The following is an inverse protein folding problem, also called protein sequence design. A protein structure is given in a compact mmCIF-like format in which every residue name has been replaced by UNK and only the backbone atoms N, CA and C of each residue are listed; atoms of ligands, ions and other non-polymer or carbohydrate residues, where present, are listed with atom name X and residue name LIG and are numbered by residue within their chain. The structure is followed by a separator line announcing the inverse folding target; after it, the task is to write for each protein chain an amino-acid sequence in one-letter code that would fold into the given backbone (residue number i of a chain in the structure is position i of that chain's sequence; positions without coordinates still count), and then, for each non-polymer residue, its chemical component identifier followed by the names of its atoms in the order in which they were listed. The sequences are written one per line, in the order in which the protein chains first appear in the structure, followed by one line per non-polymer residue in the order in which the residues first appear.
data_IF_715848900437
#
_entry.id   IF_715848900437
#
_cell.length_a   1.000
_cell.length_b   1.000
_cell.length_c   1.000
_cell.angle_alpha   90.00
_cell.angle_beta   90.00
_cell.angle_gamma   90.00
#
_symmetry.space_group_name_H-M   'P 1'
#
loop_
_entity.id
_entity.type
_entity.pdbx_description
1 polymer ?
#
# COMPACT_ATOMS: atom_id res chain seq x y z
N UNK A 1 -11.08 21.54 79.73
CA UNK A 1 -10.53 21.19 78.52
C UNK A 1 -11.41 20.01 77.82
N UNK A 2 -12.43 20.44 76.99
CA UNK A 2 -13.04 19.60 76.52
C UNK A 2 -12.96 18.80 75.04
N UNK A 3 -12.51 17.77 74.75
CA UNK A 3 -11.76 17.03 73.96
C UNK A 3 -13.34 16.66 73.28
N UNK A 4 -14.60 17.29 71.74
CA UNK A 4 -14.88 16.86 71.71
C UNK A 4 -14.96 16.75 70.06
N UNK A 5 -14.63 14.91 70.26
CA UNK A 5 -14.46 14.49 69.14
C UNK A 5 -15.68 13.83 68.46
N UNK A 6 -16.25 14.36 67.69
CA UNK A 6 -17.86 14.11 67.02
C UNK A 6 -17.75 13.30 66.07
N UNK A 7 -18.05 11.68 66.36
CA UNK A 7 -17.65 10.39 65.61
C UNK A 7 -18.91 10.84 64.14
N UNK A 8 -18.15 10.88 63.23
CA UNK A 8 -19.16 11.05 61.78
C UNK A 8 -20.20 10.21 61.67
N UNK A 9 -21.53 10.97 61.27
CA UNK A 9 -22.66 10.44 61.72
C UNK A 9 -22.66 9.27 60.08
N UNK A 10 -23.70 7.93 60.49
CA UNK A 10 -24.04 6.97 58.89
C UNK A 10 -24.12 7.95 57.37
N UNK A 11 -24.77 8.76 57.57
CA UNK A 11 -25.24 9.84 56.43
C UNK A 11 -24.03 10.14 56.25
N UNK A 12 -22.86 11.21 56.44
CA UNK A 12 -21.84 11.69 55.93
C UNK A 12 -20.74 10.48 55.75
N UNK A 13 -21.03 9.55 56.21
CA UNK A 13 -19.98 8.25 55.88
C UNK A 13 -20.28 7.79 54.29
N UNK A 14 -21.73 7.88 54.16
CA UNK A 14 -22.33 7.47 52.87
C UNK A 14 -21.99 8.36 51.93
N UNK A 15 -21.98 9.77 51.69
CA UNK A 15 -22.17 11.09 51.30
C UNK A 15 -20.52 11.01 50.94
N UNK A 16 -19.04 11.10 51.89
CA UNK A 16 -17.99 10.87 51.54
C UNK A 16 -17.53 9.68 50.60
N UNK A 17 -18.49 8.06 50.44
CA UNK A 17 -18.20 7.11 49.64
C UNK A 17 -18.82 7.59 48.44
N UNK A 18 -19.59 7.91 48.12
CA UNK A 18 -20.36 8.66 46.89
C UNK A 18 -19.74 9.41 46.11
N UNK A 19 -18.97 10.34 47.03
CA UNK A 19 -18.36 11.38 46.19
C UNK A 19 -16.73 10.95 45.39
N UNK A 20 -15.59 9.66 46.60
CA UNK A 20 -14.86 8.97 45.97
C UNK A 20 -15.38 8.22 45.16
N UNK A 21 -16.34 7.65 44.98
CA UNK A 21 -16.43 6.46 43.90
C UNK A 21 -17.02 7.60 42.44
N UNK A 22 -17.11 8.39 42.68
CA UNK A 22 -17.66 9.16 41.56
C UNK A 22 -16.33 9.87 40.90
N UNK A 23 -15.57 10.56 42.05
CA UNK A 23 -14.32 11.20 41.63
C UNK A 23 -12.94 9.62 40.62
N UNK A 24 -13.22 8.67 41.54
CA UNK A 24 -12.66 7.25 40.71
C UNK A 24 -13.04 6.81 38.77
N UNK A 25 -14.07 7.49 39.29
CA UNK A 25 -15.18 7.25 38.11
C UNK A 25 -14.71 8.01 36.50
N UNK A 26 -14.68 9.34 37.15
CA UNK A 26 -14.33 10.62 36.53
C UNK A 26 -12.99 10.25 35.81
N UNK A 27 -12.04 9.77 36.98
CA UNK A 27 -10.20 9.78 36.71
C UNK A 27 -10.23 8.54 35.65
N UNK A 28 -10.80 7.61 35.99
CA UNK A 28 -10.80 6.52 34.92
C UNK A 28 -10.97 6.91 33.57
N UNK A 29 -12.27 7.66 33.40
CA UNK A 29 -12.60 8.14 32.22
C UNK A 29 -12.00 9.35 31.33
N UNK A 30 -11.29 10.01 32.28
CA UNK A 30 -10.19 10.87 31.88
C UNK A 30 -8.93 9.90 31.88
N UNK A 31 -8.25 8.99 32.09
CA UNK A 31 -7.59 8.25 31.96
C UNK A 31 -8.18 7.87 30.44
N UNK A 32 -9.14 7.51 30.25
CA UNK A 32 -8.91 6.28 28.97
C UNK A 32 -9.45 7.37 28.02
N UNK A 33 -9.91 8.67 28.21
CA UNK A 33 -9.80 9.46 26.98
C UNK A 33 -8.53 10.15 26.78
N UNK A 34 -7.16 10.32 27.82
CA UNK A 34 -6.30 10.63 26.98
C UNK A 34 -5.57 9.29 26.70
N UNK A 35 -5.43 8.01 27.39
CA UNK A 35 -4.91 6.99 26.46
C UNK A 35 -5.48 7.03 25.08
N UNK A 36 -7.16 7.08 24.80
CA UNK A 36 -7.45 7.19 23.52
C UNK A 36 -6.94 8.19 22.55
N UNK A 37 -7.00 9.20 23.37
CA UNK A 37 -6.43 10.67 22.37
C UNK A 37 -4.92 10.36 21.71
N UNK A 38 -3.96 9.74 23.03
CA UNK A 38 -2.84 9.79 22.60
C UNK A 38 -2.32 8.29 21.40
N UNK A 39 -3.24 7.63 21.40
CA UNK A 39 -3.49 6.56 20.44
C UNK A 39 -3.71 7.12 19.49
N UNK A 40 -4.98 7.71 19.34
CA UNK A 40 -5.49 8.27 18.20
C UNK A 40 -4.03 9.14 17.41
N UNK A 41 -3.55 10.59 18.17
CA UNK A 41 -2.79 10.89 17.75
C UNK A 41 -1.10 10.56 17.25
N UNK A 42 -1.10 9.07 18.16
CA UNK A 42 0.36 8.24 17.86
C UNK A 42 0.06 8.23 16.13
N UNK A 43 -1.20 7.25 16.08
CA UNK A 43 -1.39 6.11 14.60
C UNK A 43 -1.75 7.51 13.75
N UNK A 44 -2.38 8.65 13.86
CA UNK A 44 -2.20 9.77 13.15
C UNK A 44 -0.68 10.40 12.46
N UNK A 45 -0.06 10.93 13.52
CA UNK A 45 1.36 11.00 13.29
C UNK A 45 2.22 10.07 12.66
N UNK A 46 2.33 8.66 13.37
CA UNK A 46 2.85 7.47 12.23
C UNK A 46 2.64 7.38 10.59
N UNK A 47 1.50 7.60 10.28
CA UNK A 47 0.27 7.36 9.25
C UNK A 47 0.98 8.99 8.02
N UNK A 48 0.88 10.17 8.92
CA UNK A 48 1.51 11.02 8.16
C UNK A 48 2.83 11.08 7.63
N UNK A 49 3.78 10.11 8.81
CA UNK A 49 5.54 10.17 8.60
C UNK A 49 5.59 9.22 7.63
N UNK A 50 4.84 8.17 7.66
CA UNK A 50 4.45 7.32 6.25
C UNK A 50 4.13 7.74 5.01
N UNK A 51 3.32 8.62 4.67
CA UNK A 51 2.63 9.42 3.72
C UNK A 51 4.01 10.43 3.11
N UNK A 52 4.29 11.13 4.09
CA UNK A 52 5.78 12.30 3.76
C UNK A 52 6.52 11.06 3.38
N UNK A 53 7.07 9.90 3.90
CA UNK A 53 8.00 9.19 3.37
C UNK A 53 7.43 9.05 1.54
N UNK A 54 6.08 8.72 1.50
CA UNK A 54 6.19 8.36 0.39
C UNK A 54 5.85 9.41 -0.74
N UNK A 55 5.85 10.61 -0.05
CA UNK A 55 5.48 11.74 -0.90
C UNK A 55 6.46 12.66 -0.90
N UNK A 56 8.21 12.09 -1.51
CA UNK A 56 9.30 12.90 -1.68
C UNK A 56 8.84 13.71 -2.71
N UNK A 57 9.04 15.02 -2.35
CA UNK A 57 9.07 15.80 -3.08
C UNK A 57 10.06 16.25 -4.63
N UNK A 58 8.92 15.55 -5.53
CA UNK A 58 9.92 15.06 -6.69
C UNK A 58 10.19 15.85 -7.32
N UNK A 59 10.12 17.23 -7.01
CA UNK A 59 9.92 18.40 -8.18
C UNK A 59 9.62 18.71 -9.47
N UNK A 60 8.33 17.24 -9.22
CA UNK A 60 7.67 17.62 -10.27
C UNK A 60 6.70 19.43 -11.07
N UNK A 61 7.09 19.77 -11.67
CA UNK A 61 5.90 20.65 -11.77
C UNK A 61 4.83 20.00 -12.64
N UNK A 62 3.43 19.91 -11.58
CA UNK A 62 2.39 19.95 -11.93
C UNK A 62 2.07 20.34 -13.15
N UNK A 63 1.27 19.52 -14.08
CA UNK A 63 0.55 20.12 -15.36
C UNK A 63 -0.56 20.96 -15.07
N UNK A 64 -1.77 21.11 -13.74
CA UNK A 64 -2.54 21.41 -13.27
C UNK A 64 -2.52 22.37 -11.74
N UNK A 65 -3.45 22.76 -10.91
CA UNK A 65 -3.55 22.94 -9.56
C UNK A 65 -4.33 21.79 -9.16
N UNK A 66 -3.74 20.76 -8.66
CA UNK A 66 -4.16 20.29 -7.99
C UNK A 66 -4.67 20.58 -6.51
N UNK A 67 -4.95 21.06 -5.95
CA UNK A 67 -5.33 21.38 -5.16
C UNK A 67 -6.89 21.93 -5.32
N UNK A 68 -6.99 22.78 -6.16
CA UNK A 68 -7.59 23.22 -7.02
C UNK A 68 -8.87 21.93 -7.82
N UNK A 69 -8.47 21.09 -8.34
CA UNK A 69 -9.08 19.95 -8.78
C UNK A 69 -9.74 19.19 -7.58
N UNK A 70 -9.15 19.13 -6.99
CA UNK A 70 -9.78 17.71 -5.42
C UNK A 70 -11.07 18.98 -5.07
N UNK A 71 -10.26 20.25 -4.44
CA UNK A 71 -11.56 21.05 -3.67
C UNK A 71 -13.06 21.31 -4.65
N UNK A 72 -12.83 20.88 -5.81
CA UNK A 72 -13.91 21.39 -7.45
C UNK A 72 -14.96 20.23 -7.14
N UNK A 73 -13.95 18.99 -6.74
CA UNK A 73 -14.34 17.37 -6.48
C UNK A 73 -14.64 17.08 -8.68
N UNK A 74 -13.44 17.74 -9.29
CA UNK A 74 -13.50 17.38 -10.69
C UNK A 74 -12.70 16.34 -10.74
N UNK A 75 -12.56 15.12 -11.37
CA UNK A 75 -11.59 13.68 -11.71
C UNK A 75 -10.43 14.38 -11.60
N UNK A 76 -9.56 13.00 -10.76
CA UNK A 76 -8.30 13.05 -10.06
C UNK A 76 -7.63 11.78 -11.31
N UNK A 77 -6.38 12.22 -11.37
CA UNK A 77 -5.75 10.66 -12.13
C UNK A 77 -4.35 10.19 -10.95
N UNK A 78 -4.05 9.21 -10.79
CA UNK A 78 -3.23 8.78 -9.87
C UNK A 78 -2.44 7.33 -11.31
N UNK A 79 -1.24 7.97 -11.12
CA UNK A 79 -0.09 6.71 -11.69
C UNK A 79 0.80 6.15 -10.63
N UNK A 80 -0.02 4.87 -11.41
CA UNK A 80 0.75 3.45 -10.49
C UNK A 80 2.08 3.04 -10.67
N UNK A 81 3.23 2.96 -10.53
CA UNK A 81 4.68 2.21 -11.07
C UNK A 81 4.66 0.80 -10.15
N UNK A 82 5.49 0.24 -10.69
CA UNK A 82 6.38 -1.05 -9.93
C UNK A 82 7.27 -1.13 -10.79
N UNK A 83 8.20 -0.92 -9.67
CA UNK A 83 9.75 -0.79 -10.11
C UNK A 83 10.32 -2.27 -9.51
N UNK A 84 11.47 -2.86 -10.11
CA UNK A 84 11.80 -3.87 -9.49
C UNK A 84 13.42 -3.67 -8.54
N UNK A 85 13.59 -2.25 -8.20
CA UNK A 85 14.14 -1.37 -7.38
C UNK A 85 14.84 -1.57 -6.20
N UNK A 86 15.66 -2.13 -5.59
CA UNK A 86 15.99 -2.31 -4.11
C UNK A 86 16.36 -4.02 -3.82
N UNK A 87 15.45 -4.76 -5.01
CA UNK A 87 15.03 -6.13 -4.60
C UNK A 87 16.58 -7.19 -5.43
N UNK A 88 16.50 -8.34 -5.08
CA UNK A 88 17.08 -9.21 -5.20
C UNK A 88 18.90 -9.16 -5.40
N UNK A 89 19.46 -7.95 -4.69
CA UNK A 89 20.87 -7.29 -4.78
C UNK A 89 20.73 -6.28 -5.92
N UNK A 90 19.27 -5.82 -6.64
CA UNK A 90 19.43 -4.60 -7.53
C UNK A 90 19.83 -3.02 -6.85
N UNK A 91 21.19 -3.03 -7.24
CA UNK A 91 21.16 -1.13 -6.45
C UNK A 91 20.76 -0.36 -7.48
N UNK A 92 20.99 -0.59 -8.78
CA UNK A 92 20.86 0.12 -10.03
C UNK A 92 19.43 0.59 -10.03
N UNK A 93 19.24 1.52 -10.70
CA UNK A 93 18.39 2.40 -11.25
C UNK A 93 17.26 1.33 -12.20
N UNK A 94 16.09 0.69 -11.70
CA UNK A 94 15.35 -0.35 -12.74
C UNK A 94 14.43 0.58 -13.52
N UNK A 95 13.61 0.00 -14.61
CA UNK A 95 12.30 0.11 -15.23
C UNK A 95 11.14 0.23 -14.24
N UNK A 96 10.09 0.81 -14.62
CA UNK A 96 8.85 0.64 -14.06
C UNK A 96 8.25 -0.71 -15.27
N UNK A 97 8.20 -1.65 -14.58
CA UNK A 97 7.91 -2.45 -15.34
C UNK A 97 5.87 -3.36 -15.22
N UNK A 98 5.55 -2.56 -13.93
CA UNK A 98 4.19 -2.25 -14.01
C UNK A 98 3.87 -0.77 -13.69
N UNK A 99 2.73 -0.60 -14.70
CA UNK A 99 2.50 0.95 -15.01
C UNK A 99 0.86 0.87 -15.23
N UNK A 100 -0.01 1.72 -14.66
CA UNK A 100 -1.56 1.72 -14.26
C UNK A 100 -1.81 3.14 -14.40
N UNK A 101 -2.67 3.28 -14.69
CA UNK A 101 -3.38 5.19 -14.41
C UNK A 101 -4.52 4.76 -13.89
N UNK A 102 -4.65 5.15 -12.75
CA UNK A 102 -6.30 5.12 -11.78
C UNK A 102 -6.85 6.86 -11.81
N UNK A 103 -8.07 6.73 -12.64
CA UNK A 103 -8.78 7.90 -12.86
C UNK A 103 -10.21 7.88 -11.95
N UNK A 104 -10.26 8.60 -10.70
CA UNK A 104 -10.70 8.67 -9.98
C UNK A 104 -11.67 9.84 -10.01
N UNK A 105 -13.17 9.74 -10.60
CA UNK A 105 -14.08 10.92 -10.49
C UNK A 105 -15.41 10.89 -9.26
N UNK A 106 -15.03 11.54 -8.64
CA UNK A 106 -15.81 11.95 -7.66
C UNK A 106 -17.56 12.12 -7.88
N UNK A 107 -17.38 12.75 -8.79
CA UNK A 107 -18.92 13.29 -9.29
C UNK A 107 -20.09 12.25 -9.62
N UNK A 108 -19.46 11.30 -10.28
CA UNK A 108 -20.09 10.16 -10.81
C UNK A 108 -19.60 8.80 -10.06
N UNK A 109 -18.64 8.92 -9.10
CA UNK A 109 -18.28 8.00 -7.85
C UNK A 109 -17.82 6.71 -8.91
N UNK A 110 -17.27 6.86 -9.69
CA UNK A 110 -16.64 6.12 -10.40
C UNK A 110 -15.07 6.77 -10.23
N UNK A 111 -14.50 4.75 -10.26
CA UNK A 111 -12.95 4.51 -10.23
C UNK A 111 -12.54 3.64 -11.59
N UNK A 112 -11.95 4.46 -12.69
CA UNK A 112 -11.50 3.65 -13.90
C UNK A 112 -10.18 3.25 -13.89
N UNK A 113 -9.31 1.76 -13.79
CA UNK A 113 -7.83 1.55 -13.89
C UNK A 113 -7.69 1.17 -15.20
N UNK A 114 -6.32 1.92 -15.78
CA UNK A 114 -5.95 1.80 -17.45
C UNK A 114 -4.68 1.10 -17.08
N UNK A 115 -4.66 -0.09 -17.30
CA UNK A 115 -3.16 -0.80 -17.54
C UNK A 115 -2.15 0.11 -18.76
N UNK A 116 -1.02 0.46 -18.61
CA UNK A 116 -0.41 1.11 -19.40
C UNK A 116 0.92 0.42 -19.79
N UNK A 117 0.65 -0.25 -21.26
CA UNK A 117 1.41 -1.44 -21.92
C UNK A 117 3.32 -0.50 -21.93
N UNK A 118 3.72 -1.41 -21.03
CA UNK A 118 5.40 -0.91 -20.85
C UNK A 118 5.84 -0.63 -21.96
N UNK A 119 6.06 -2.06 -22.80
CA UNK A 119 6.61 -1.87 -24.16
C UNK A 119 6.22 -1.14 -25.00
N UNK A 120 5.37 0.08 -24.73
CA UNK A 120 4.10 1.31 -25.90
C UNK A 120 5.64 1.90 -26.69
N UNK A 121 5.79 2.31 -27.75
CA UNK A 121 6.70 3.40 -28.40
C UNK A 121 6.50 4.41 -28.09
N UNK A 122 7.22 5.17 -27.25
CA UNK A 122 6.98 6.50 -27.02
C UNK A 122 8.46 7.50 -27.89
N UNK A 123 8.25 8.68 -27.88
CA UNK A 123 9.27 9.79 -27.33
C UNK A 123 9.01 9.99 -26.12
N UNK A 124 10.89 9.93 -25.31
CA UNK A 124 10.66 10.16 -23.93
C UNK A 124 10.82 11.62 -23.67
N UNK A 125 10.06 12.27 -22.68
CA UNK A 125 10.72 14.11 -22.76
C UNK A 125 11.78 13.91 -22.23
N UNK A 126 11.91 15.12 -22.53
CA UNK A 126 13.63 15.57 -22.48
C UNK A 126 14.79 14.32 -23.05
N UNK A 127 14.65 13.52 -23.77
CA UNK A 127 15.45 12.97 -24.48
C UNK A 127 15.07 11.95 -25.77
N UNK A 128 14.20 13.37 -26.19
CA UNK A 128 13.48 12.60 -27.55
C UNK A 128 14.24 12.34 -28.84
N UNK A 129 15.73 12.83 -28.62
CA UNK A 129 16.90 12.08 -29.69
C UNK A 129 17.04 10.92 -29.23
N UNK A 130 16.45 10.23 -28.64
CA UNK A 130 16.74 8.41 -28.57
C UNK A 130 15.83 7.46 -29.02
N UNK A 131 14.35 8.50 -29.78
CA UNK A 131 13.21 7.90 -30.23
C UNK A 131 13.48 7.07 -30.94
N UNK A 132 12.78 5.69 -31.47
CA UNK A 132 12.02 4.73 -30.47
C UNK A 132 12.33 4.48 -29.19
N UNK A 133 11.43 4.74 -28.14
CA UNK A 133 11.97 3.88 -26.71
C UNK A 133 10.71 3.69 -26.22
N UNK A 134 10.53 2.26 -25.21
CA UNK A 134 9.94 1.80 -24.32
C UNK A 134 9.13 2.84 -23.49
N UNK A 135 7.72 2.79 -23.13
CA UNK A 135 7.44 3.43 -22.30
C UNK A 135 8.00 3.53 -20.46
N UNK A 136 8.18 2.27 -20.08
CA UNK A 136 8.87 1.97 -18.81
C UNK A 136 10.47 2.45 -18.76
N UNK A 137 11.18 2.47 -19.99
CA UNK A 137 12.37 2.93 -20.08
C UNK A 137 12.30 4.98 -19.96
N UNK A 138 11.31 5.15 -19.65
CA UNK A 138 11.41 6.53 -19.08
C UNK A 138 11.65 6.94 -17.94
N UNK A 139 11.26 6.44 -17.00
CA UNK A 139 12.12 5.96 -15.82
C UNK A 139 13.29 6.00 -15.63
N UNK A 140 13.61 5.04 -16.19
CA UNK A 140 15.54 4.99 -16.67
C UNK A 140 16.45 5.80 -16.87
N UNK A 141 16.20 6.74 -17.78
CA UNK A 141 16.73 7.36 -18.59
C UNK A 141 16.60 9.05 -17.52
N UNK A 142 15.69 9.61 -17.59
CA UNK A 142 15.75 10.47 -16.32
C UNK A 142 15.35 10.35 -15.01
N UNK A 143 13.97 10.14 -14.59
CA UNK A 143 13.42 10.04 -13.06
C UNK A 143 12.09 9.84 -12.87
N UNK A 144 11.35 9.76 -11.81
CA UNK A 144 9.41 9.79 -11.98
C UNK A 144 9.58 10.82 -12.55
N UNK A 145 9.63 12.33 -12.60
CA UNK A 145 9.99 13.34 -13.52
C UNK A 145 9.10 12.95 -14.62
N UNK A 146 10.36 12.49 -15.41
CA UNK A 146 10.50 12.21 -17.10
C UNK A 146 9.45 11.11 -17.30
N UNK A 147 9.30 10.07 -16.63
CA UNK A 147 8.02 9.15 -16.71
C UNK A 147 7.17 9.79 -16.64
N UNK A 148 6.53 10.31 -15.74
CA UNK A 148 5.16 11.16 -15.42
C UNK A 148 4.69 12.46 -17.09
N UNK A 149 5.83 13.16 -17.18
CA UNK A 149 6.03 13.70 -17.99
C UNK A 149 5.65 13.48 -19.48
N UNK A 150 6.01 11.96 -19.85
CA UNK A 150 6.48 10.87 -20.41
C UNK A 150 4.85 10.62 -20.54
N UNK A 151 4.06 9.70 -20.17
CA UNK A 151 3.16 9.54 -19.94
C UNK A 151 2.12 10.57 -20.26
N UNK A 152 1.54 11.66 -19.34
CA UNK A 152 0.99 13.13 -19.87
C UNK A 152 0.91 13.21 -21.38
N UNK A 153 2.09 13.89 -21.78
CA UNK A 153 2.51 13.45 -23.48
C UNK A 153 1.94 12.18 -24.04
N UNK A 154 1.85 11.26 -23.64
CA UNK A 154 1.86 10.35 -24.58
C UNK A 154 0.11 9.40 -24.04
N UNK A 155 -0.65 10.22 -23.05
CA UNK A 155 -2.00 9.64 -22.89
C UNK A 155 -2.76 11.50 -23.53
N UNK A 156 -2.24 12.56 -23.13
CA UNK A 156 -3.20 13.73 -23.30
C UNK A 156 -4.03 13.93 -22.07
N UNK A 157 -3.09 13.52 -20.93
CA UNK A 157 -4.44 13.59 -19.78
C UNK A 157 -3.14 14.02 -18.50
N UNK A 158 -3.41 14.88 -17.74
CA UNK A 158 -2.69 15.41 -16.32
C UNK A 158 -2.28 14.29 -15.91
N UNK A 159 -1.29 14.22 -14.91
CA UNK A 159 -1.05 13.26 -13.68
C UNK A 159 -0.99 13.89 -12.70
N UNK A 160 -2.22 13.74 -11.58
CA UNK A 160 -2.15 14.80 -10.18
C UNK A 160 -1.03 13.99 -9.40
N UNK A 161 -1.07 13.08 -9.24
CA UNK A 161 -0.65 12.16 -8.06
C UNK A 161 0.01 11.03 -8.74
N UNK A 162 1.11 10.38 -8.05
CA UNK A 162 1.51 9.01 -8.55
C UNK A 162 2.17 8.51 -7.50
N UNK A 163 1.80 7.12 -7.20
CA UNK A 163 2.94 5.82 -6.45
C UNK A 163 3.79 5.34 -7.52
N UNK A 164 4.96 5.09 -6.28
CA UNK A 164 6.12 4.15 -6.85
C UNK A 164 6.06 3.74 -5.89
N UNK A 165 5.83 2.14 -6.11
CA UNK A 165 6.10 0.87 -5.32
C UNK A 165 7.47 0.03 -5.79
N UNK A 166 8.41 -0.56 -5.03
CA UNK A 166 9.04 -1.25 -5.02
C UNK A 166 8.41 -2.87 -4.78
N UNK A 167 9.36 -4.03 -4.42
CA UNK A 167 8.75 -5.28 -4.37
C UNK A 167 8.87 -5.72 -2.52
N UNK A 168 9.72 -5.37 -2.27
CA UNK A 168 9.46 -4.81 -0.85
C UNK A 168 8.42 -3.70 -0.11
N UNK A 169 8.18 -2.55 -0.79
CA UNK A 169 6.88 -1.70 0.00
C UNK A 169 5.88 -2.23 -1.02
N UNK A 170 5.45 -3.20 -1.94
CA UNK A 170 4.09 -3.91 -2.00
C UNK A 170 4.14 -5.18 -0.88
N UNK A 171 4.74 -5.40 -0.37
CA UNK A 171 4.73 -6.48 0.97
C UNK A 171 4.33 -5.90 2.03
N UNK A 172 5.06 -4.66 2.37
CA UNK A 172 4.79 -3.86 3.41
C UNK A 172 3.20 -3.65 3.31
N UNK A 173 2.95 -2.86 2.11
CA UNK A 173 1.26 -2.64 1.95
C UNK A 173 0.24 -3.27 2.29
N UNK A 174 0.14 -4.50 1.98
CA UNK A 174 -0.27 -5.96 1.93
C UNK A 174 -0.12 -5.97 3.33
N UNK A 175 1.23 -6.04 4.14
CA UNK A 175 1.14 -6.41 5.97
C UNK A 175 0.09 -5.11 6.28
N UNK A 176 -0.04 -3.88 6.02
CA UNK A 176 -0.38 -2.63 6.81
C UNK A 176 -1.75 -2.51 6.59
N UNK A 177 -2.55 -3.38 5.31
CA UNK A 177 -3.97 -2.97 5.10
C UNK A 177 -4.47 -4.73 6.37
N UNK A 178 -3.43 -5.65 6.59
CA UNK A 178 -3.72 -6.39 7.30
C UNK A 178 -4.54 -7.82 5.95
N UNK A 179 -3.24 -7.60 5.39
CA UNK A 179 -3.13 -8.88 4.06
C UNK A 179 -4.59 -8.47 3.06
N UNK A 180 -4.47 -9.47 1.68
CA UNK A 180 -5.21 -9.48 0.81
C UNK A 180 -5.67 -10.99 0.45
N UNK A 181 -7.31 -10.86 0.20
CA UNK A 181 -7.74 -12.21 -0.26
C UNK A 181 -7.97 -11.83 -1.78
N UNK A 182 -7.56 -12.98 -2.81
CA UNK A 182 -7.46 -13.19 -4.32
C UNK A 182 -8.14 -14.57 -4.64
N UNK A 183 -9.21 -14.54 -5.60
CA UNK A 183 -9.17 -15.58 -5.66
C UNK A 183 -7.64 -16.26 -7.11
N UNK A 184 -7.03 -17.50 -7.36
CA UNK A 184 -5.90 -17.64 -8.39
C UNK A 184 -6.17 -17.64 -9.38
N UNK A 185 -6.26 -17.18 -10.70
CA UNK A 185 -6.81 -17.50 -11.56
C UNK A 185 -6.37 -19.05 -12.33
N UNK A 186 -5.27 -19.52 -11.61
CA UNK A 186 -4.94 -20.95 -12.08
C UNK A 186 -3.99 -21.56 -10.94
N UNK A 187 -3.24 -22.89 -10.79
CA UNK A 187 -2.83 -23.59 -10.02
C UNK A 187 -1.55 -23.49 -9.99
N UNK A 188 -0.62 -22.84 -9.22
CA UNK A 188 1.00 -22.74 -9.35
C UNK A 188 1.57 -22.67 -7.80
N UNK A 189 2.67 -23.09 -8.26
CA UNK A 189 3.83 -23.04 -6.62
C UNK A 189 4.83 -22.06 -7.08
N UNK A 190 5.25 -21.35 -6.55
CA UNK A 190 5.99 -20.05 -6.05
C UNK A 190 7.05 -19.99 -5.54
N UNK A 191 8.37 -19.90 -5.90
CA UNK A 191 9.70 -19.01 -4.45
C UNK A 191 9.76 -17.87 -4.89
N UNK A 192 10.35 -17.02 -4.14
CA UNK A 192 10.51 -15.53 -4.33
C UNK A 192 12.01 -15.68 -4.84
N UNK A 193 12.58 -16.41 -4.06
CA UNK A 193 14.25 -16.76 -4.29
C UNK A 193 14.63 -17.53 -5.71
N UNK A 194 13.95 -18.43 -6.03
CA UNK A 194 13.98 -18.94 -7.38
C UNK A 194 13.59 -18.25 -8.09
N UNK A 195 12.38 -17.65 -8.21
CA UNK A 195 11.67 -17.86 -9.10
C UNK A 195 10.79 -18.86 -10.09
N UNK A 196 10.61 -20.10 -9.01
CA UNK A 196 10.15 -21.68 -9.74
C UNK A 196 9.46 -21.71 -9.02
N UNK A 197 8.99 -23.09 -9.22
CA UNK A 197 8.43 -24.16 -8.36
C UNK A 197 9.37 -25.11 -7.13
N UNK A 198 10.43 -24.59 -7.23
CA UNK A 198 11.20 -25.21 -6.24
C UNK A 198 11.90 -24.28 -5.37
N UNK A 199 12.55 -24.50 -4.34
CA UNK A 199 13.23 -23.63 -3.26
C UNK A 199 12.97 -23.80 -1.58
N UNK A 200 13.66 -23.01 -1.03
CA UNK A 200 12.87 -22.51 -0.03
C UNK A 200 11.56 -21.55 -0.09
N UNK A 201 10.38 -21.21 0.65
CA UNK A 201 9.82 -20.02 0.81
C UNK A 201 8.87 -20.44 0.17
N UNK A 202 8.34 -21.40 -0.49
CA UNK A 202 7.02 -21.85 -1.42
C UNK A 202 5.93 -21.81 -1.06
N UNK A 203 5.09 -21.15 -1.99
CA UNK A 203 3.74 -20.97 -1.78
C UNK A 203 2.78 -21.78 -3.38
N UNK A 204 1.56 -22.10 -2.64
CA UNK A 204 0.89 -22.94 -3.32
C UNK A 204 -0.59 -22.36 -3.37
N UNK A 205 -0.62 -22.08 -4.75
CA UNK A 205 -2.01 -21.65 -5.13
C UNK A 205 -2.88 -22.31 -5.64
N UNK A 206 -4.05 -22.14 -5.69
CA UNK A 206 -5.11 -23.23 -6.42
C UNK A 206 -6.18 -22.36 -7.06
N UNK A 207 -6.57 -22.97 -8.35
CA UNK A 207 -7.49 -22.41 -8.99
C UNK A 207 -8.67 -22.18 -8.88
N UNK A 208 -8.84 -21.17 -8.34
CA UNK A 208 -10.63 -20.30 -8.21
C UNK A 208 -10.56 -20.60 -6.92
N UNK A 209 -9.84 -20.20 -6.11
CA UNK A 209 -9.80 -20.29 -4.51
C UNK A 209 -9.09 -18.96 -4.11
N UNK A 210 -9.48 -18.79 -3.07
CA UNK A 210 -8.33 -17.86 -1.80
C UNK A 210 -7.79 -18.42 -1.07
N UNK A 211 -7.69 -19.55 -1.50
CA UNK A 211 -6.44 -20.54 -0.46
C UNK A 211 -5.38 -20.71 -0.93
N UNK A 212 -4.21 -20.83 0.05
CA UNK A 212 -2.70 -20.87 -0.04
C UNK A 212 -2.59 -21.60 0.94
N UNK A 213 -0.98 -22.19 0.76
CA UNK A 213 -0.37 -22.47 1.67
C UNK A 213 1.17 -22.57 1.02
N UNK A 214 1.87 -22.42 2.72
CA UNK A 214 3.21 -22.44 2.33
C UNK A 214 4.23 -23.01 3.05
N UNK A 215 5.64 -23.44 2.11
CA UNK A 215 6.27 -24.64 2.33
C UNK A 215 7.70 -23.83 2.94
N UNK A 216 8.77 -24.09 3.53
CA UNK A 216 9.89 -23.48 4.33
C UNK A 216 10.83 -24.89 3.75
N UNK A 217 10.40 -25.77 3.16
CA UNK A 217 11.26 -27.22 3.46
C UNK A 217 11.31 -27.73 1.64
N UNK A 218 11.49 -26.78 1.04
CA UNK A 218 11.21 -27.30 -0.59
C UNK A 218 10.18 -27.77 -0.79
N UNK A 219 8.53 -27.83 -0.10
CA UNK A 219 7.56 -28.65 -0.66
C UNK A 219 6.98 -29.87 -0.25
N UNK A 220 7.95 -30.44 1.56
CA UNK A 220 8.26 -31.61 2.04
C UNK A 220 6.92 -31.49 2.50
N UNK A 221 6.92 -30.45 3.49
CA UNK A 221 5.73 -29.96 4.50
C UNK A 221 5.37 -28.52 4.07
N UNK A 222 4.01 -28.69 4.47
CA UNK A 222 2.87 -27.39 4.02
C UNK A 222 1.96 -27.15 5.12
N UNK A 223 2.28 -26.10 5.34
CA UNK A 223 1.35 -25.33 6.54
C UNK A 223 -0.43 -25.72 5.76
N UNK A 224 -0.96 -25.60 7.09
CA UNK A 224 -2.15 -25.42 7.16
C UNK A 224 -2.76 -24.36 6.13
N UNK A 225 -3.73 -24.43 5.64
CA UNK A 225 -4.59 -23.32 4.18
C UNK A 225 -4.95 -22.06 4.97
N UNK A 226 -4.71 -21.02 4.19
CA UNK A 226 -4.84 -20.02 4.60
C UNK A 226 -5.35 -18.83 3.03
N UNK A 227 -6.32 -18.05 3.62
CA UNK A 227 -7.48 -17.57 2.57
C UNK A 227 -7.17 -16.07 2.59
N UNK A 228 -5.96 -15.31 3.66
CA UNK A 228 -5.70 -13.93 3.88
C UNK A 228 -4.04 -14.44 3.63
N UNK A 229 -3.78 -13.39 2.31
CA UNK A 229 -2.61 -13.28 2.09
C UNK A 229 -1.69 -12.46 2.94
N UNK A 230 -0.95 -13.10 3.24
CA UNK A 230 0.01 -11.52 3.84
C UNK A 230 0.98 -11.06 2.63
N UNK A 231 1.85 -10.42 3.41
CA UNK A 231 2.82 -9.37 2.11
C UNK A 231 3.70 -10.43 1.10
N UNK A 232 4.64 -11.09 2.40
CA UNK A 232 5.62 -12.30 1.29
C UNK A 232 4.53 -13.03 0.25
N UNK A 233 3.10 -13.51 0.43
CA UNK A 233 2.45 -14.42 0.04
C UNK A 233 1.90 -13.60 -1.25
N UNK A 234 1.84 -12.60 -1.09
CA UNK A 234 0.73 -11.24 -2.08
C UNK A 234 2.33 -11.34 -3.06
N UNK A 235 3.27 -11.08 -2.31
CA UNK A 235 4.17 -10.60 -3.44
C UNK A 235 4.68 -12.00 -4.08
N UNK A 236 4.79 -13.36 -3.71
CA UNK A 236 4.89 -14.61 -4.23
C UNK A 236 3.52 -14.55 -5.55
N UNK A 237 2.65 -14.26 -5.30
CA UNK A 237 1.15 -14.33 -6.00
C UNK A 237 1.08 -13.46 -7.59
N UNK A 238 1.71 -12.33 -6.98
CA UNK A 238 2.07 -11.52 -7.99
C UNK A 238 3.03 -11.11 -8.90
N UNK A 239 4.65 -12.16 -8.66
CA UNK A 239 5.31 -12.11 -9.53
C UNK A 239 5.59 -14.06 -9.97
N UNK A 240 4.23 -14.48 -10.02
CA UNK A 240 4.60 -15.89 -10.79
C UNK A 240 4.79 -15.57 -12.26
N UNK A 241 5.39 -16.38 -13.15
CA UNK A 241 4.92 -15.57 -14.74
C UNK A 241 5.31 -16.55 -15.59
N UNK A 242 5.78 -18.03 -15.30
CA UNK A 242 6.21 -19.28 -16.06
C UNK A 242 5.18 -20.23 -16.21
N UNK A 243 4.14 -20.39 -15.03
CA UNK A 243 2.95 -21.08 -14.90
C UNK A 243 1.78 -20.36 -15.49
N UNK A 244 1.52 -19.29 -16.18
CA UNK A 244 0.62 -18.89 -16.85
C UNK A 244 0.42 -18.54 -18.47
N UNK A 245 -0.61 -19.69 -18.98
CA UNK A 245 -0.19 -20.35 -20.21
C UNK A 245 -0.05 -19.19 -20.98
N UNK A 246 -0.85 -18.11 -20.77
CA UNK A 246 -0.77 -16.82 -21.61
C UNK A 246 0.47 -15.83 -21.27
N UNK A 247 1.30 -16.41 -20.40
CA UNK A 247 2.50 -15.21 -20.13
C UNK A 247 2.21 -14.01 -19.44
N UNK A 248 3.02 -12.70 -19.99
CA UNK A 248 2.73 -12.26 -19.19
C UNK A 248 1.60 -11.25 -19.43
N UNK A 249 0.82 -11.65 -20.22
CA UNK A 249 -0.78 -11.07 -20.52
C UNK A 249 -1.87 -11.97 -20.07
N UNK A 250 -1.31 -12.67 -19.55
CA UNK A 250 -2.90 -13.71 -18.09
C UNK A 250 -2.40 -12.86 -16.99
N UNK A 251 -1.78 -12.30 -16.81
CA UNK A 251 -1.27 -11.14 -15.48
C UNK A 251 -1.88 -10.21 -15.53
N UNK A 252 -2.05 -9.92 -16.60
CA UNK A 252 -2.98 -8.03 -16.75
C UNK A 252 -4.27 -8.20 -17.00
N UNK A 253 -5.04 -9.71 -16.52
CA UNK A 253 -6.29 -9.71 -16.69
C UNK A 253 -7.01 -10.03 -15.33
#
# INVERSE_FOLDING_TARGET
MDNNTQTPTRAEKNQVKKHRVRNTILVLLAIIILTAGGLSWWAFKNTKGAIDESYAGTGVNKSRNVSNVVKSGRPISILLYGTDTGELGRTYKGRTDSMMLLLVNPETQKTTMISLARDAMVSIVGYENTFPQKLNAAYAYGSTSTSIKTVESFLNIPVDFYALVNMSGLSKMVDQVGGISIKSPIDFVYSQETAHAYGPNLYRFHKGETKYEHSDDNGKTWSKSRTVMDGDAALAFSRMRYDDPNGDYGRQQ
#
